data_IF_459507220745
#
_entry.id   IF_459507220745
#
_cell.length_a   1.000
_cell.length_b   1.000
_cell.length_c   1.000
_cell.angle_alpha   90.00
_cell.angle_beta   90.00
_cell.angle_gamma   90.00
#
_symmetry.space_group_name_H-M   'P 1'
#
loop_
_entity.id
_entity.type
_entity.pdbx_description
1 polymer ?
#
# COMPACT_ATOMS: atom_id res chain seq x y z
N UNK A 1 8.83 19.17 11.49
CA UNK A 1 10.57 18.64 11.70
C UNK A 1 10.29 17.17 10.81
N UNK A 2 9.29 16.37 11.30
CA UNK A 2 9.75 15.38 10.18
C UNK A 2 9.39 15.69 8.59
N UNK A 3 8.23 16.21 7.90
CA UNK A 3 8.38 17.18 7.16
C UNK A 3 9.50 17.66 6.10
N UNK A 4 9.81 18.58 7.05
CA UNK A 4 11.37 19.34 6.13
C UNK A 4 12.34 18.32 6.35
N UNK A 5 12.68 17.07 7.76
CA UNK A 5 13.68 15.88 6.56
C UNK A 5 13.28 15.55 5.58
N UNK A 6 12.13 15.31 5.32
CA UNK A 6 11.72 14.20 3.83
C UNK A 6 11.53 14.98 2.68
N UNK A 7 11.36 16.70 2.89
CA UNK A 7 11.46 18.01 1.78
C UNK A 7 12.78 17.83 2.04
N UNK A 8 13.51 17.67 2.70
CA UNK A 8 15.68 18.10 2.42
C UNK A 8 15.94 16.78 1.54
N UNK A 9 15.76 15.60 2.35
CA UNK A 9 15.80 14.48 1.65
C UNK A 9 15.61 14.16 0.09
N UNK A 10 14.40 15.18 -0.15
CA UNK A 10 13.82 14.62 -1.52
C UNK A 10 14.49 15.94 -2.21
N UNK A 11 14.89 17.11 -2.07
CA UNK A 11 15.61 18.09 -2.79
C UNK A 11 17.20 17.56 -2.80
N UNK A 12 18.42 16.52 -1.99
CA UNK A 12 19.04 16.37 -1.46
C UNK A 12 19.36 15.04 -2.74
N UNK A 13 18.22 14.04 -2.99
CA UNK A 13 18.11 12.87 -3.85
C UNK A 13 17.90 13.55 -5.44
N UNK A 14 16.87 14.38 -5.76
CA UNK A 14 16.80 15.87 -6.43
C UNK A 14 18.20 16.24 -7.62
N UNK A 15 18.97 16.63 -6.46
CA UNK A 15 20.08 17.82 -6.75
C UNK A 15 21.55 16.32 -6.96
N UNK A 16 21.02 15.32 -6.70
CA UNK A 16 22.16 14.01 -6.80
C UNK A 16 21.72 13.37 -8.19
N UNK A 17 20.42 13.46 -8.91
CA UNK A 17 19.81 12.96 -9.92
C UNK A 17 20.37 13.84 -11.29
N UNK A 18 20.04 15.17 -10.81
CA UNK A 18 20.54 16.70 -11.85
C UNK A 18 21.86 16.23 -11.88
N UNK A 19 22.82 15.35 -11.18
CA UNK A 19 24.22 16.05 -11.13
C UNK A 19 24.73 14.53 -11.96
N UNK A 20 24.04 13.70 -11.93
CA UNK A 20 24.23 12.24 -12.79
C UNK A 20 23.84 12.45 -13.85
N UNK A 21 22.44 12.72 -13.99
CA UNK A 21 21.87 13.01 -15.72
C UNK A 21 22.90 13.65 -16.32
N UNK A 22 23.56 14.96 -15.74
CA UNK A 22 24.43 15.33 -16.83
C UNK A 22 26.19 15.40 -16.63
N UNK A 23 26.27 13.79 -15.84
CA UNK A 23 27.51 13.45 -16.09
C UNK A 23 27.16 12.31 -17.57
N UNK A 24 26.78 12.17 -18.02
CA UNK A 24 26.07 11.33 -19.05
C UNK A 24 26.26 10.38 -18.84
N UNK A 25 25.50 9.30 -18.29
CA UNK A 25 25.26 8.04 -17.98
C UNK A 25 24.32 7.12 -19.04
N UNK A 26 24.93 7.43 -20.01
CA UNK A 26 23.87 6.79 -21.82
C UNK A 26 23.58 5.68 -21.08
N UNK A 27 22.28 5.63 -20.73
CA UNK A 27 21.28 4.30 -20.88
C UNK A 27 21.08 3.82 -22.02
N UNK A 28 21.82 3.09 -22.63
CA UNK A 28 21.87 2.46 -24.08
C UNK A 28 20.80 1.18 -24.05
N UNK A 29 19.37 1.73 -24.90
CA UNK A 29 18.87 1.04 -24.38
C UNK A 29 17.02 1.80 -25.31
N UNK A 30 16.31 0.77 -25.58
CA UNK A 30 15.12 0.82 -26.13
C UNK A 30 13.92 0.73 -24.68
N UNK A 31 13.71 2.25 -24.01
CA UNK A 31 13.66 2.60 -22.90
C UNK A 31 11.98 2.57 -22.56
N UNK A 32 11.12 2.25 -23.79
CA UNK A 32 9.82 1.97 -23.58
C UNK A 32 9.15 0.72 -23.45
N UNK A 33 9.99 -0.25 -23.31
CA UNK A 33 9.79 -1.60 -23.42
C UNK A 33 10.23 -2.69 -22.19
N UNK A 34 9.69 -3.15 -21.33
CA UNK A 34 10.02 -4.38 -20.28
C UNK A 34 10.31 -5.39 -21.03
N UNK A 35 11.54 -5.64 -21.35
CA UNK A 35 12.45 -6.63 -21.94
C UNK A 35 11.71 -8.11 -21.40
N UNK A 36 11.49 -9.13 -21.97
CA UNK A 36 10.98 -10.12 -22.02
C UNK A 36 12.52 -11.07 -21.43
N UNK A 37 13.11 -11.17 -20.67
CA UNK A 37 14.26 -12.07 -20.59
C UNK A 37 14.08 -13.16 -20.11
N UNK A 38 14.55 -14.71 -20.49
CA UNK A 38 14.39 -15.90 -19.72
C UNK A 38 15.42 -16.03 -19.40
N UNK A 39 15.97 -16.35 -17.83
CA UNK A 39 16.89 -16.96 -17.81
C UNK A 39 16.98 -17.95 -16.23
N UNK A 40 17.62 -18.23 -15.44
CA UNK A 40 17.64 -19.22 -14.14
C UNK A 40 17.07 -18.61 -13.29
N UNK A 41 17.07 -17.50 -13.20
CA UNK A 41 16.04 -16.78 -12.15
C UNK A 41 14.85 -16.31 -12.11
N UNK A 42 14.31 -16.29 -13.80
CA UNK A 42 12.96 -16.23 -13.94
C UNK A 42 12.47 -17.63 -14.34
N UNK A 43 13.15 -18.41 -14.89
CA UNK A 43 12.49 -19.63 -14.53
C UNK A 43 12.23 -20.46 -13.31
N UNK A 44 13.04 -20.23 -12.26
CA UNK A 44 12.84 -20.68 -10.99
C UNK A 44 11.47 -20.02 -10.55
N UNK A 45 11.38 -18.58 -10.89
CA UNK A 45 10.30 -18.17 -9.98
C UNK A 45 9.15 -18.36 -10.90
N UNK A 46 9.24 -18.64 -12.41
CA UNK A 46 8.05 -19.23 -12.92
C UNK A 46 7.61 -20.66 -12.67
N UNK A 47 8.58 -21.68 -12.11
CA UNK A 47 8.01 -23.09 -11.71
C UNK A 47 7.59 -22.92 -9.95
N UNK A 48 7.80 -21.77 -9.45
CA UNK A 48 7.37 -21.41 -8.34
C UNK A 48 5.88 -21.40 -8.25
N UNK A 49 5.37 -20.28 -9.10
CA UNK A 49 3.58 -19.84 -9.88
C UNK A 49 3.19 -20.73 -10.34
N UNK A 50 3.75 -22.15 -11.14
CA UNK A 50 2.77 -22.47 -12.51
C UNK A 50 2.65 -24.15 -11.48
N UNK A 51 3.94 -24.36 -10.83
CA UNK A 51 4.01 -26.01 -10.60
C UNK A 51 4.27 -26.44 -9.16
N UNK A 52 4.86 -25.31 -8.13
CA UNK A 52 5.23 -25.22 -7.08
C UNK A 52 3.95 -24.79 -5.89
N UNK A 53 4.83 -24.28 -4.91
CA UNK A 53 4.11 -23.80 -4.22
C UNK A 53 2.94 -22.49 -3.74
N UNK A 54 3.07 -21.71 -4.60
CA UNK A 54 2.68 -20.83 -5.36
C UNK A 54 1.70 -20.19 -6.06
N UNK A 55 1.26 -21.66 -6.65
CA UNK A 55 0.70 -21.94 -7.84
C UNK A 55 -0.69 -21.47 -7.60
N UNK A 56 -1.31 -22.02 -6.19
CA UNK A 56 -2.75 -21.37 -6.38
C UNK A 56 -2.66 -19.65 -5.95
N UNK A 57 -1.68 -19.18 -4.75
CA UNK A 57 -1.91 -17.88 -4.39
C UNK A 57 -1.80 -17.23 -6.03
N UNK A 58 -0.66 -17.30 -6.99
CA UNK A 58 -1.04 -16.59 -8.58
C UNK A 58 -2.50 -16.75 -9.41
N UNK A 59 -3.00 -18.16 -9.34
CA UNK A 59 -4.38 -18.42 -9.58
C UNK A 59 -5.47 -17.84 -9.00
N UNK A 60 -5.37 -17.34 -7.44
CA UNK A 60 -6.15 -16.62 -6.98
C UNK A 60 -6.00 -14.99 -7.27
N UNK A 61 -4.44 -14.68 -7.04
CA UNK A 61 -4.55 -13.12 -7.59
C UNK A 61 -5.01 -12.98 -9.15
N UNK A 62 -4.83 -13.60 -10.06
CA UNK A 62 -5.14 -13.35 -11.49
C UNK A 62 -6.72 -13.70 -11.54
N UNK A 63 -7.44 -14.74 -10.49
CA UNK A 63 -9.12 -14.15 -10.73
C UNK A 63 -9.50 -12.88 -9.90
N UNK A 64 -9.00 -12.48 -9.58
CA UNK A 64 -8.55 -11.08 -8.19
C UNK A 64 -8.27 -9.69 -9.45
N UNK A 65 -7.26 -10.42 -10.17
CA UNK A 65 -6.99 -9.01 -11.00
C UNK A 65 -8.08 -8.41 -12.02
N UNK A 66 -9.37 -9.37 -12.39
CA UNK A 66 -9.92 -8.38 -13.20
C UNK A 66 -10.96 -7.54 -12.84
N UNK A 67 -10.89 -7.51 -11.04
CA UNK A 67 -11.70 -6.36 -10.64
C UNK A 67 -11.00 -4.73 -10.67
N UNK A 68 -9.80 -5.00 -10.85
CA UNK A 68 -8.75 -3.70 -10.81
C UNK A 68 -7.97 -3.38 -11.65
N UNK A 69 -7.71 -4.69 -12.88
CA UNK A 69 -6.31 -4.29 -13.73
C UNK A 69 -7.31 -3.36 -15.45
N UNK A 70 -8.23 -3.83 -15.33
CA UNK A 70 -9.10 -3.10 -16.85
C UNK A 70 -8.86 -1.54 -16.30
N UNK A 71 -9.31 -0.71 -15.27
CA UNK A 71 -9.21 0.64 -14.68
C UNK A 71 -7.16 0.88 -14.78
N UNK A 72 -6.61 -0.07 -14.13
CA UNK A 72 -4.95 0.28 -13.99
C UNK A 72 -4.38 0.19 -15.77
N UNK A 73 -4.45 -0.79 -16.28
CA UNK A 73 -4.31 -0.68 -17.88
C UNK A 73 -4.78 0.64 -18.53
N UNK A 74 -6.39 0.94 -18.24
CA UNK A 74 -6.46 2.50 -19.03
C UNK A 74 -5.26 3.48 -18.76
N UNK A 75 -5.28 3.46 -17.02
CA UNK A 75 -4.66 4.63 -16.66
C UNK A 75 -2.93 4.77 -16.86
N UNK A 76 -2.06 3.45 -16.96
CA UNK A 76 -0.98 2.94 -17.38
C UNK A 76 -1.45 3.96 -19.12
N UNK A 77 -2.05 3.31 -20.32
CA UNK A 77 -2.17 3.89 -20.93
C UNK A 77 -1.90 5.46 -21.32
N UNK A 78 -3.02 6.06 -20.59
CA UNK A 78 -3.29 7.78 -20.63
C UNK A 78 -2.22 8.32 -19.95
N UNK A 79 -1.35 7.48 -19.03
CA UNK A 79 0.16 8.33 -18.44
C UNK A 79 1.30 7.85 -19.48
N UNK A 80 1.36 6.88 -20.84
CA UNK A 80 2.10 6.71 -20.87
C UNK A 80 3.11 5.74 -20.68
N UNK A 81 2.95 4.65 -19.86
CA UNK A 81 3.65 3.93 -19.33
C UNK A 81 3.33 2.37 -19.97
N UNK A 82 4.15 1.58 -19.47
CA UNK A 82 3.83 -0.25 -20.42
C UNK A 82 2.48 -0.68 -19.48
N UNK A 83 1.81 -1.20 -20.53
CA UNK A 83 0.71 -1.77 -19.39
C UNK A 83 0.86 -3.19 -19.19
N UNK A 84 2.49 -3.77 -19.28
CA UNK A 84 2.60 -4.71 -18.37
C UNK A 84 2.75 -4.28 -16.68
N UNK A 85 3.27 -2.85 -16.31
CA UNK A 85 2.98 -2.68 -14.80
C UNK A 85 1.81 -2.85 -13.89
N UNK A 86 0.50 -3.57 -15.20
CA UNK A 86 -0.74 -3.80 -14.34
C UNK A 86 -0.76 -4.66 -13.77
N UNK A 87 0.77 -5.62 -13.66
CA UNK A 87 1.09 -6.88 -12.99
C UNK A 87 1.71 -6.75 -11.92
N UNK A 88 2.05 -5.64 -11.38
CA UNK A 88 2.89 -5.24 -9.98
C UNK A 88 1.92 -5.80 -9.16
N UNK A 89 0.70 -5.11 -8.98
CA UNK A 89 -0.46 -5.36 -7.71
C UNK A 89 -0.51 -7.37 -7.89
N UNK A 90 0.26 -7.87 -8.55
CA UNK A 90 -0.22 -9.36 -8.30
C UNK A 90 0.93 -9.55 -7.60
N UNK A 91 2.48 -9.26 -7.94
CA UNK A 91 2.98 -9.74 -7.02
C UNK A 91 3.67 -8.84 -5.51
N UNK A 92 2.76 -7.41 -5.28
CA UNK A 92 2.79 -6.78 -4.32
C UNK A 92 2.06 -7.66 -3.12
N UNK A 93 1.04 -7.71 -4.06
CA UNK A 93 -0.48 -7.72 -2.93
C UNK A 93 -1.54 -8.79 -3.28
N UNK A 94 -1.35 -9.81 -4.51
CA UNK A 94 -2.16 -10.96 -5.10
C UNK A 94 -3.26 -9.94 -5.79
N UNK A 95 -3.36 -8.53 -5.65
CA UNK A 95 -4.45 -7.94 -5.94
C UNK A 95 -5.54 -7.56 -4.58
N UNK A 96 -4.77 -7.93 -3.11
CA UNK A 96 -5.70 -7.78 -2.01
C UNK A 96 -5.60 -6.31 -1.83
N UNK A 97 -6.81 -5.57 -1.30
CA UNK A 97 -6.37 -4.35 -1.65
C UNK A 97 -6.37 -4.02 -0.42
N UNK A 98 -6.48 -4.62 1.22
CA UNK A 98 -6.36 -4.43 2.22
C UNK A 98 -5.02 -5.72 2.82
N UNK A 99 -3.87 -5.75 1.78
CA UNK A 99 -2.69 -6.35 2.17
C UNK A 99 -2.09 -5.68 2.72
N UNK A 100 -1.24 -6.31 4.29
CA UNK A 100 -0.61 -5.31 5.11
C UNK A 100 0.64 -6.02 5.23
N UNK A 101 1.78 -5.60 4.74
CA UNK A 101 3.10 -5.65 5.12
C UNK A 101 3.58 -5.99 6.46
N UNK A 102 5.16 -6.58 6.50
CA UNK A 102 5.19 -6.49 8.31
C UNK A 102 6.19 -4.97 8.16
N UNK A 103 6.71 -4.40 7.44
CA UNK A 103 6.92 -3.29 6.79
C UNK A 103 5.91 -2.10 7.38
N UNK A 104 4.52 -2.68 7.09
CA UNK A 104 3.77 -1.07 7.05
C UNK A 104 3.05 -1.18 5.78
N UNK A 105 3.73 -1.51 4.88
CA UNK A 105 3.30 -1.39 3.43
C UNK A 105 1.74 -1.57 3.15
N UNK A 106 1.11 -1.41 2.59
CA UNK A 106 -0.11 -1.48 3.11
C UNK A 106 -1.19 -1.12 1.19
N UNK A 107 -2.03 -2.01 0.68
CA UNK A 107 -3.16 -1.38 -0.19
C UNK A 107 -2.22 -2.61 -1.91
N UNK A 108 -3.02 -2.62 -2.41
CA UNK A 108 -2.83 -3.11 -4.00
C UNK A 108 -1.63 -2.70 -3.88
N UNK A 109 -0.88 -1.60 -4.35
CA UNK A 109 0.29 -1.10 -4.72
C UNK A 109 1.60 -1.10 -3.32
N UNK A 110 1.05 -1.19 -2.30
CA UNK A 110 2.00 -1.86 -1.21
C UNK A 110 2.95 -0.53 -1.10
N UNK A 111 2.19 0.57 -0.75
CA UNK A 111 2.76 1.85 -0.36
C UNK A 111 3.22 1.70 0.96
N UNK A 112 4.51 1.77 1.35
CA UNK A 112 4.67 2.52 2.35
C UNK A 112 4.30 4.31 3.37
N UNK A 113 4.15 4.25 4.46
CA UNK A 113 3.11 5.77 4.54
C UNK A 113 3.87 6.75 4.14
N UNK A 114 4.91 6.90 4.03
CA UNK A 114 6.19 7.70 3.69
C UNK A 114 6.06 8.21 2.16
N UNK A 115 6.45 7.28 1.35
CA UNK A 115 6.14 7.25 0.20
C UNK A 115 4.77 7.56 -0.13
N UNK A 116 3.45 7.20 0.44
CA UNK A 116 2.04 7.01 0.10
C UNK A 116 1.78 8.80 0.13
N UNK A 117 2.60 9.41 1.38
CA UNK A 117 2.08 10.52 1.39
C UNK A 117 2.88 11.77 0.25
N UNK A 118 4.34 11.13 0.15
CA UNK A 118 4.44 12.00 -1.15
C UNK A 118 4.14 11.89 -2.38
N UNK A 119 3.52 11.04 -2.44
CA UNK A 119 3.24 11.17 -3.99
C UNK A 119 1.30 10.71 -3.67
N UNK A 120 0.71 12.26 -2.90
CA UNK A 120 -0.41 12.75 -2.09
C UNK A 120 -1.44 12.05 -1.72
N UNK A 121 -1.39 10.37 -1.63
CA UNK A 121 -1.83 9.66 0.02
C UNK A 121 -2.37 10.53 0.60
N UNK A 122 -3.73 10.24 1.41
CA UNK A 122 -3.77 11.22 2.88
C UNK A 122 -4.27 9.86 3.26
N UNK A 123 -3.61 9.80 4.70
CA UNK A 123 -4.43 9.40 5.70
C UNK A 123 -4.77 9.76 7.32
N UNK A 124 -5.97 9.41 8.08
CA UNK A 124 -6.14 10.33 9.16
C UNK A 124 -7.18 9.70 9.81
N UNK A 125 -8.39 10.25 10.75
CA UNK A 125 -9.08 9.72 11.12
C UNK A 125 -10.03 8.78 10.65
N UNK A 126 -10.41 8.76 9.60
CA UNK A 126 -11.73 8.53 8.44
C UNK A 126 -11.07 7.45 7.54
N UNK A 127 -10.17 7.71 6.85
CA UNK A 127 -9.39 7.56 5.45
C UNK A 127 -7.88 6.46 5.65
N UNK A 128 -7.58 5.88 4.73
CA UNK A 128 -6.34 5.57 4.70
C UNK A 128 -6.74 5.57 3.17
N UNK A 129 -5.57 6.26 2.65
CA UNK A 129 -5.96 6.28 0.32
C UNK A 129 -5.04 5.09 0.26
N UNK A 130 -4.08 5.00 0.79
CA UNK A 130 -3.44 3.37 0.53
C UNK A 130 -3.85 2.79 -0.22
N UNK A 131 -5.45 2.03 0.47
CA UNK A 131 -6.53 1.16 0.40
C UNK A 131 -7.07 1.17 -0.87
N UNK A 132 -7.24 3.11 -1.28
CA UNK A 132 -8.24 3.19 -2.44
C UNK A 132 -7.41 2.79 -3.45
N UNK A 133 -8.16 1.56 -4.68
CA UNK A 133 -7.44 1.39 -5.93
C UNK A 133 -7.67 2.52 -6.38
N UNK A 134 -8.32 3.43 -6.55
CA UNK A 134 -8.23 4.77 -7.72
C UNK A 134 -6.80 5.41 -7.51
N UNK A 135 -6.43 6.19 -5.91
CA UNK A 135 -6.16 7.15 -5.88
C UNK A 135 -4.75 6.56 -5.70
N UNK A 136 -4.53 5.37 -5.21
CA UNK A 136 -3.13 4.37 -4.82
C UNK A 136 -2.50 3.81 -6.71
N UNK A 137 -3.46 3.94 -7.35
CA UNK A 137 -3.01 3.71 -8.73
C UNK A 137 -2.43 4.78 -9.36
N UNK A 138 -3.26 5.90 -8.97
CA UNK A 138 -2.63 7.49 -9.66
C UNK A 138 -1.59 7.52 -9.19
N UNK A 139 -0.74 7.44 -7.84
CA UNK A 139 0.84 7.77 -6.60
C UNK A 139 1.16 6.70 -7.31
N UNK A 140 0.86 5.41 -7.80
CA UNK A 140 1.54 4.41 -8.07
C UNK A 140 2.51 4.71 -9.55
N UNK A 141 1.51 5.19 -10.74
CA UNK A 141 2.05 5.76 -11.26
C UNK A 141 2.80 7.16 -11.69
N UNK A 142 2.42 7.71 -11.16
CA UNK A 142 3.67 9.01 -10.79
C UNK A 142 5.11 8.68 -9.84
N UNK A 143 5.03 7.83 -9.12
CA UNK A 143 6.23 7.17 -8.45
C UNK A 143 6.63 6.59 -9.72
N UNK A 144 6.61 5.59 -10.41
CA UNK A 144 6.88 4.58 -11.51
C UNK A 144 7.60 5.58 -12.45
N UNK A 145 6.61 7.31 -12.74
CA UNK A 145 7.57 7.97 -13.67
C UNK A 145 8.59 8.13 -12.93
N UNK A 146 8.62 8.80 -11.79
CA UNK A 146 9.88 9.82 -11.22
C UNK A 146 10.82 8.45 -11.02
N UNK A 147 10.97 7.11 -10.53
CA UNK A 147 11.63 6.27 -11.06
C UNK A 147 12.19 5.89 -12.63
N UNK A 148 11.68 6.04 -13.34
CA UNK A 148 11.93 5.67 -14.76
C UNK A 148 12.32 6.84 -15.01
N UNK A 149 12.35 7.84 -14.86
CA UNK A 149 13.34 9.01 -15.30
C UNK A 149 14.79 9.31 -14.66
N UNK A 150 14.51 8.28 -13.41
CA UNK A 150 15.97 8.23 -12.33
C UNK A 150 16.76 7.36 -13.35
N UNK A 151 16.16 6.28 -13.64
CA UNK A 151 17.26 5.07 -13.65
C UNK A 151 16.54 4.68 -15.38
N UNK A 152 16.02 4.63 -16.01
CA UNK A 152 15.60 4.48 -17.23
C UNK A 152 15.43 3.16 -17.96
N UNK A 153 15.93 2.25 -17.01
CA UNK A 153 15.21 0.84 -17.18
C UNK A 153 14.71 0.32 -16.17
N UNK A 154 13.50 -0.68 -16.91
CA UNK A 154 12.27 -1.26 -15.93
C UNK A 154 12.56 -1.78 -15.22
N UNK A 155 13.71 -2.82 -15.67
CA UNK A 155 14.30 -3.75 -14.26
C UNK A 155 14.90 -2.94 -13.32
N UNK A 156 15.18 -1.93 -13.77
CA UNK A 156 16.00 -1.40 -12.61
C UNK A 156 15.23 -0.97 -11.90
N UNK A 157 13.87 0.16 -12.27
CA UNK A 157 13.15 0.80 -11.80
C UNK A 157 12.37 -0.12 -10.60
N UNK A 158 12.00 -1.30 -11.51
CA UNK A 158 10.98 -2.41 -10.54
C UNK A 158 11.77 -2.58 -9.47
N UNK A 159 13.46 -2.63 -8.96
CA UNK A 159 14.20 -2.93 -8.05
C UNK A 159 14.09 -1.48 -6.94
N UNK A 160 14.20 -0.69 -7.51
CA UNK A 160 14.30 0.44 -6.99
C UNK A 160 12.71 0.75 -6.41
N UNK A 161 11.74 0.49 -6.87
CA UNK A 161 9.98 0.30 -6.30
C UNK A 161 10.22 -0.62 -5.00
N UNK A 162 11.22 -1.98 -5.17
CA UNK A 162 10.91 -3.03 -4.04
C UNK A 162 11.50 -2.31 -2.77
N UNK A 163 13.00 -1.96 -3.51
CA UNK A 163 13.74 -1.18 -2.04
C UNK A 163 14.14 -0.16 -1.98
N UNK A 164 13.09 0.89 -2.52
CA UNK A 164 13.94 2.07 -2.48
C UNK A 164 14.76 2.75 -3.27
N UNK A 165 14.81 3.78 -4.23
CA UNK A 165 16.09 4.12 -5.14
C UNK A 165 17.13 4.46 -4.25
N UNK A 166 17.08 4.45 -3.28
CA UNK A 166 18.39 5.14 -2.22
C UNK A 166 19.24 4.09 -1.99
N UNK A 167 18.70 2.68 -1.97
CA UNK A 167 19.53 1.84 -1.70
C UNK A 167 20.13 0.83 -3.34
N UNK A 168 19.29 1.04 -4.07
CA UNK A 168 19.45 0.99 -6.15
C UNK A 168 20.73 1.90 -6.12
N UNK A 169 20.62 3.12 -5.43
CA UNK A 169 21.87 3.95 -5.86
C UNK A 169 23.44 3.73 -5.55
N UNK A 170 22.79 3.50 -3.70
CA UNK A 170 24.18 2.96 -3.15
C UNK A 170 24.43 1.69 -3.79
N UNK A 171 24.19 0.87 -4.61
CA UNK A 171 24.44 -0.55 -5.01
C UNK A 171 25.01 -0.12 -6.32
N UNK A 172 24.88 0.56 -7.54
CA UNK A 172 25.17 1.16 -8.43
C UNK A 172 26.86 1.93 -7.89
N UNK A 173 26.73 3.00 -7.18
CA UNK A 173 28.18 3.55 -6.59
C UNK A 173 28.80 2.52 -5.67
N UNK A 174 28.68 1.35 -5.10
CA UNK A 174 29.84 0.78 -4.85
C UNK A 174 30.51 -0.27 -5.97
N UNK A 175 29.94 -0.29 -6.99
CA UNK A 175 30.46 -0.95 -8.62
C UNK A 175 31.97 -0.49 -8.86
N UNK A 176 32.01 1.13 -8.60
CA UNK A 176 33.15 2.11 -9.18
C UNK A 176 33.00 1.67 -10.85
N UNK A 177 31.61 1.96 -11.45
CA UNK A 177 31.84 1.61 -12.59
C UNK A 177 31.11 3.13 -12.57
N UNK A 178 31.27 4.11 -14.36
CA UNK A 178 30.58 4.73 -14.23
C UNK A 178 29.01 5.02 -15.04
N UNK A 179 29.01 3.46 -15.55
CA UNK A 179 27.29 3.08 -16.44
C UNK A 179 26.71 2.14 -15.62
N UNK A 180 25.57 1.79 -16.03
CA UNK A 180 24.53 0.60 -15.56
C UNK A 180 24.17 -0.24 -16.96
N UNK A 181 24.48 -1.35 -17.45
CA UNK A 181 24.14 -1.78 -18.51
C UNK A 181 22.82 -2.01 -18.26
N UNK A 182 22.29 -2.85 -17.09
CA UNK A 182 21.08 -3.31 -17.06
C UNK A 182 20.56 -4.01 -15.25
N UNK A 183 19.92 -4.25 -15.02
CA UNK A 183 19.65 -4.68 -13.88
C UNK A 183 20.14 -5.97 -13.30
N UNK A 184 20.53 -6.82 -14.15
CA UNK A 184 21.42 -7.90 -14.01
C UNK A 184 22.86 -7.76 -13.51
N UNK A 185 23.42 -7.22 -13.41
CA UNK A 185 24.51 -6.58 -13.09
C UNK A 185 24.18 -6.05 -11.90
N UNK A 186 23.42 -5.62 -11.07
CA UNK A 186 23.06 -4.94 -9.64
C UNK A 186 22.58 -6.64 -8.79
N UNK A 187 21.76 -7.70 -9.62
CA UNK A 187 21.36 -8.81 -8.94
C UNK A 187 21.79 -9.05 -7.90
N UNK A 188 23.05 -9.74 -7.97
CA UNK A 188 23.85 -10.93 -6.57
C UNK A 188 24.56 -9.39 -5.73
N UNK A 189 24.02 -8.34 -5.70
CA UNK A 189 24.28 -7.10 -4.82
C UNK A 189 23.29 -6.11 -3.95
N UNK A 190 22.29 -6.96 -4.80
CA UNK A 190 20.96 -6.54 -4.13
C UNK A 190 20.27 -7.10 -3.15
N UNK A 191 19.32 -6.92 -1.83
CA UNK A 191 18.82 -7.63 -0.99
C UNK A 191 18.17 -8.77 -1.91
N UNK A 192 17.71 -9.94 -1.52
CA UNK A 192 17.67 -11.44 -2.02
C UNK A 192 16.12 -10.94 -2.07
N UNK A 193 15.29 -10.29 -1.83
CA UNK A 193 14.03 -10.19 -2.14
C UNK A 193 13.57 -9.49 -3.10
N UNK A 194 14.30 -8.27 -3.18
CA UNK A 194 14.85 -7.18 -4.73
C UNK A 194 14.86 -8.14 -5.71
N UNK A 195 16.25 -8.85 -5.29
CA UNK A 195 17.09 -9.57 -6.53
C UNK A 195 16.26 -10.36 -7.51
N UNK A 196 15.18 -11.31 -6.37
CA UNK A 196 13.59 -11.96 -6.69
C UNK A 196 12.76 -11.48 -7.77
N UNK A 197 12.62 -10.17 -6.76
CA UNK A 197 11.06 -9.27 -7.49
C UNK A 197 11.46 -8.78 -8.72
N UNK A 198 12.10 -8.45 -9.53
CA UNK A 198 12.63 -8.81 -11.13
C UNK A 198 12.05 -10.28 -11.80
N UNK A 199 13.06 -11.10 -11.19
CA UNK A 199 12.48 -11.96 -11.73
C UNK A 199 10.93 -12.53 -11.53
N UNK A 200 10.33 -12.21 -10.45
CA UNK A 200 9.00 -12.31 -10.38
C UNK A 200 8.47 -12.16 -11.45
N UNK A 201 8.46 -10.85 -11.06
CA UNK A 201 7.73 -10.07 -12.23
C UNK A 201 7.52 -10.50 -13.97
N UNK A 202 8.84 -10.46 -14.32
CA UNK A 202 9.07 -11.00 -15.59
C UNK A 202 8.58 -12.33 -15.80
N UNK A 203 8.72 -13.64 -14.74
CA UNK A 203 8.08 -15.06 -14.46
C UNK A 203 6.39 -14.43 -14.55
N UNK A 204 5.74 -13.74 -14.01
CA UNK A 204 4.51 -13.20 -14.01
C UNK A 204 4.29 -12.98 -15.70
N UNK A 205 4.79 -12.03 -16.57
CA UNK A 205 4.70 -11.90 -17.59
C UNK A 205 4.57 -12.81 -18.79
N UNK A 206 5.82 -13.79 -18.67
CA UNK A 206 5.56 -15.16 -19.45
C UNK A 206 4.47 -16.04 -19.33
N UNK A 207 3.89 -15.99 -18.19
CA UNK A 207 2.63 -16.79 -17.87
C UNK A 207 1.54 -15.69 -18.45
N UNK A 208 1.48 -14.88 -18.12
CA UNK A 208 0.55 -13.65 -18.91
C UNK A 208 0.31 -13.59 -20.44
N UNK A 209 1.32 -13.92 -21.14
CA UNK A 209 2.22 -14.03 -22.38
C UNK A 209 0.97 -15.75 -22.94
N UNK A 210 1.31 -16.49 -22.24
CA UNK A 210 0.44 -18.07 -22.40
C UNK A 210 0.10 -18.58 -21.42
N UNK A 211 -0.85 -18.19 -20.94
CA UNK A 211 -2.18 -18.64 -19.83
C UNK A 211 -2.68 -20.18 -20.16
N UNK A 212 -2.62 -20.41 -21.22
CA UNK A 212 -3.09 -21.92 -21.63
C UNK A 212 -2.19 -23.16 -21.45
N UNK A 213 -1.10 -22.39 -21.64
CA UNK A 213 0.25 -22.98 -21.42
C UNK A 213 0.54 -23.88 -20.11
N UNK A 214 0.22 -22.88 -19.15
CA UNK A 214 0.23 -23.25 -18.23
C UNK A 214 -1.04 -23.28 -16.87
N UNK A 215 -2.33 -23.99 -17.63
CA UNK A 215 -3.62 -24.04 -17.18
C UNK A 215 -4.17 -23.17 -16.62
N UNK A 216 -4.16 -21.67 -17.16
CA UNK A 216 -5.02 -20.64 -16.39
C UNK A 216 -5.59 -19.72 -16.96
N UNK A 217 -5.95 -20.28 -18.70
CA UNK A 217 -6.48 -20.06 -18.86
C UNK A 217 -8.56 -19.61 -19.05
N UNK A 218 -8.48 -21.20 -18.00
CA UNK A 218 -10.05 -21.55 -17.36
C UNK A 218 -9.69 -20.74 -16.23
N UNK A 219 -9.28 -19.86 -15.34
CA UNK A 219 -9.42 -19.14 -14.32
C UNK A 219 -11.01 -17.85 -14.85
N UNK A 220 -11.20 -17.81 -14.05
CA UNK A 220 -12.78 -16.63 -14.03
C UNK A 220 -12.13 -15.93 -12.95
N UNK A 221 -12.45 -14.67 -13.84
CA UNK A 221 -11.83 -13.36 -13.63
C UNK A 221 -13.15 -12.58 -12.54
N UNK A 222 -12.84 -11.88 -11.41
CA UNK A 222 -13.98 -11.39 -10.63
C UNK A 222 -14.11 -9.96 -12.20
N UNK A 223 -15.06 -9.84 -11.56
CA UNK A 223 -15.89 -8.59 -12.45
C UNK A 223 -15.25 -7.45 -12.05
N UNK A 224 -15.27 -6.40 -13.09
CA UNK A 224 -14.26 -5.04 -12.64
C UNK A 224 -14.96 -3.93 -11.99
N UNK A 225 -14.65 -3.00 -11.49
CA UNK A 225 -15.33 -2.00 -10.58
C UNK A 225 -16.29 -1.50 -11.64
N UNK A 226 -17.24 -1.32 -11.18
CA UNK A 226 -18.27 -0.74 -11.82
C UNK A 226 -19.00 0.55 -10.85
N UNK A 227 -18.50 1.39 -10.85
CA UNK A 227 -19.46 2.70 -9.84
C UNK A 227 -19.69 3.87 -10.20
N UNK A 228 -20.29 4.61 -9.69
CA UNK A 228 -20.15 6.54 -10.04
C UNK A 228 -20.21 6.98 -8.59
N UNK A 229 -19.56 8.16 -8.46
CA UNK A 229 -19.69 8.90 -7.56
C UNK A 229 -20.61 10.00 -6.80
N UNK A 230 -20.49 10.11 -5.74
CA UNK A 230 -21.20 11.31 -5.18
C UNK A 230 -21.31 12.12 -4.06
N UNK A 231 -21.22 13.41 -4.51
CA UNK A 231 -20.39 14.17 -3.18
C UNK A 231 -21.19 14.56 -1.86
N UNK A 232 -20.55 13.96 -0.74
CA UNK A 232 -21.59 14.02 0.03
C UNK A 232 -20.82 15.13 1.26
N UNK A 233 -21.31 15.46 2.28
CA UNK A 233 -20.83 16.31 3.36
C UNK A 233 -21.14 15.87 4.86
N UNK A 234 -21.25 14.42 5.10
CA UNK A 234 -22.18 14.24 6.04
C UNK A 234 -21.25 12.93 6.78
N UNK A 235 -21.57 12.99 8.07
CA UNK A 235 -20.87 11.81 8.81
C UNK A 235 -21.41 10.83 9.11
N UNK A 236 -21.49 9.64 8.20
CA UNK A 236 -22.23 8.57 8.36
C UNK A 236 -21.73 7.23 8.10
N UNK A 237 -22.41 6.05 9.25
CA UNK A 237 -21.82 5.42 8.24
C UNK A 237 -22.02 4.63 6.99
N UNK A 238 -21.70 3.65 6.17
CA UNK A 238 -21.86 3.20 5.18
C UNK A 238 -22.94 2.38 4.95
N UNK A 239 -23.46 1.38 6.39
CA UNK A 239 -24.31 0.89 6.51
C UNK A 239 -25.86 0.74 6.43
N UNK A 240 -26.12 2.64 6.38
CA UNK A 240 -27.00 3.23 6.39
C UNK A 240 -27.39 3.82 5.42
N UNK A 241 -25.98 4.00 4.64
CA UNK A 241 -26.21 4.91 3.38
C UNK A 241 -26.78 3.51 2.21
N UNK A 242 -26.09 2.28 2.41
CA UNK A 242 -26.63 1.26 1.99
C UNK A 242 -28.07 0.67 2.00
N UNK A 243 -28.90 1.21 3.18
CA UNK A 243 -29.76 0.71 3.40
C UNK A 243 -30.60 1.85 3.11
N UNK A 244 -30.51 3.09 2.72
CA UNK A 244 -30.83 4.20 2.11
C UNK A 244 -31.40 4.30 1.00
N UNK A 245 -30.12 4.01 0.21
CA UNK A 245 -30.33 3.77 -1.49
C UNK A 245 -30.39 2.13 -1.63
N UNK A 246 -30.97 1.30 -0.77
CA UNK A 246 -31.19 -0.20 -1.67
C UNK A 246 -30.55 -1.04 -1.74
N UNK A 247 -28.98 -0.85 -1.25
CA UNK A 247 -28.06 -1.53 -2.18
C UNK A 247 -27.16 -2.62 -1.04
N UNK A 248 -26.74 -3.88 -1.13
CA UNK A 248 -26.17 -4.28 -0.47
C UNK A 248 -24.68 -3.95 0.40
N UNK A 249 -24.57 -3.66 1.20
CA UNK A 249 -23.65 -2.76 2.60
C UNK A 249 -22.06 -3.72 2.17
N UNK A 250 -22.03 -4.73 2.12
CA UNK A 250 -20.95 -5.39 1.39
C UNK A 250 -20.27 -4.21 0.04
N UNK A 251 -21.19 -4.46 -0.85
CA UNK A 251 -20.72 -4.01 -2.36
C UNK A 251 -20.68 -2.52 -2.10
N UNK A 252 -20.70 -1.71 -1.08
CA UNK A 252 -20.44 0.00 -1.03
C UNK A 252 -18.81 -0.11 -0.33
N UNK A 253 -19.33 -1.01 0.84
CA UNK A 253 -17.84 -1.09 1.86
C UNK A 253 -16.57 -1.44 0.15
N UNK A 254 -16.96 -2.43 -0.62
CA UNK A 254 -15.81 -2.88 -1.78
C UNK A 254 -15.70 -1.57 -2.44
N UNK A 255 -16.56 -0.71 -3.16
CA UNK A 255 -16.30 0.59 -3.93
C UNK A 255 -15.66 1.16 -2.74
N UNK A 256 -15.40 1.29 -1.27
CA UNK A 256 -14.71 2.86 -0.93
C UNK A 256 -14.36 1.32 0.91
N UNK A 257 -13.27 1.12 0.58
CA UNK A 257 -12.08 0.04 1.12
C UNK A 257 -11.33 1.29 2.22
N UNK A 258 -10.97 2.52 1.54
CA UNK A 258 -10.33 3.44 2.66
C UNK A 258 -10.92 4.13 3.77
N UNK A 259 -12.09 3.54 3.67
CA UNK A 259 -12.83 3.85 5.05
C UNK A 259 -12.68 3.62 6.26
N UNK A 260 -11.76 3.78 6.98
CA UNK A 260 -11.56 2.88 7.89
C UNK A 260 -12.10 2.81 9.61
N UNK A 261 -13.23 3.06 9.44
CA UNK A 261 -14.37 2.51 10.23
C UNK A 261 -15.81 2.42 9.55
N UNK A 262 -15.80 2.58 8.25
CA UNK A 262 -17.39 2.49 7.35
C UNK A 262 -17.74 3.15 7.81
N UNK A 263 -17.21 5.09 8.41
CA UNK A 263 -18.04 6.06 8.64
C UNK A 263 -17.16 6.87 7.54
N UNK A 264 -18.14 7.66 6.95
CA UNK A 264 -17.63 8.82 5.58
C UNK A 264 -17.17 10.16 7.03
N UNK A 265 -16.19 11.17 6.03
CA UNK A 265 -15.72 11.60 7.04
C UNK A 265 -16.92 12.90 6.70
N UNK A 266 -16.63 14.21 8.12
CA UNK A 266 -17.49 15.54 8.03
C UNK A 266 -17.76 16.35 6.65
N UNK A 267 -16.01 16.36 6.39
CA UNK A 267 -15.91 17.29 5.10
C UNK A 267 -16.38 16.63 4.10
N UNK A 268 -16.79 17.35 2.98
CA UNK A 268 -16.80 16.68 1.53
C UNK A 268 -16.04 15.65 1.22
N UNK A 269 -16.70 14.73 0.73
CA UNK A 269 -16.22 13.01 0.26
C UNK A 269 -17.13 12.49 -0.67
N UNK A 270 -15.66 12.21 -1.63
CA UNK A 270 -16.50 11.42 -3.13
C UNK A 270 -16.77 10.12 -2.63
N UNK A 271 -17.95 9.84 -2.59
CA UNK A 271 -18.18 8.58 -2.15
C UNK A 271 -18.30 7.64 -3.21
N UNK A 272 -17.90 6.68 -4.04
CA UNK A 272 -18.35 5.74 -4.75
C UNK A 272 -19.54 4.81 -4.44
N UNK A 273 -20.37 4.56 -5.30
CA UNK A 273 -21.84 3.88 -4.90
C UNK A 273 -22.07 3.54 -6.55
N UNK A 274 -22.52 2.07 -6.33
CA UNK A 274 -23.25 1.61 -7.48
C UNK A 274 -23.62 2.54 -8.54
N UNK A 275 -24.14 2.35 -10.12
CA UNK A 275 -24.70 3.27 -11.16
C UNK A 275 -26.05 3.21 -10.83
N UNK A 276 -26.50 4.68 -11.04
CA UNK A 276 -27.57 4.73 -11.01
C UNK A 276 -28.35 5.44 -9.48
N UNK A 277 -27.38 5.32 -8.20
CA UNK A 277 -27.81 5.62 -6.75
C UNK A 277 -27.43 6.50 -6.49
N UNK A 278 -26.40 7.02 -6.81
CA UNK A 278 -25.81 9.02 -6.14
C UNK A 278 -27.05 10.11 -6.43
N UNK A 279 -27.78 10.17 -7.31
CA UNK A 279 -28.71 11.60 -6.75
C UNK A 279 -29.72 11.09 -6.22
N UNK A 280 -30.20 9.67 -5.85
CA UNK A 280 -30.53 9.47 -4.61
C UNK A 280 -30.10 9.65 -3.21
N UNK A 281 -28.88 9.37 -3.46
CA UNK A 281 -27.74 9.70 -2.35
C UNK A 281 -27.87 10.41 -1.61
N UNK A 282 -27.50 11.62 -2.48
CA UNK A 282 -27.34 13.20 -2.60
C UNK A 282 -28.77 13.63 -1.87
N UNK A 283 -30.06 13.40 -2.69
CA UNK A 283 -31.27 13.65 -2.20
C UNK A 283 -31.68 13.26 -0.47
N UNK A 284 -31.31 12.14 -0.20
CA UNK A 284 -31.57 11.44 1.01
C UNK A 284 -30.52 11.43 2.16
N UNK A 285 -29.08 11.87 1.68
CA UNK A 285 -28.00 11.90 2.65
C UNK A 285 -28.23 12.73 4.12
N UNK A 286 -29.13 13.67 4.03
CA UNK A 286 -29.34 14.42 5.06
C UNK A 286 -30.68 13.76 6.76
N UNK A 287 -31.19 12.77 5.48
CA UNK A 287 -32.16 11.74 6.66
C UNK A 287 -31.51 10.70 7.31
N UNK A 288 -30.51 10.55 6.77
CA UNK A 288 -29.01 9.57 7.65
C UNK A 288 -28.75 9.97 8.99
N UNK A 289 -28.97 9.33 10.37
CA UNK A 289 -28.45 10.18 11.38
C UNK A 289 -26.56 9.96 11.48
N UNK A 290 -26.38 10.93 11.65
CA UNK A 290 -25.05 10.90 11.90
C UNK A 290 -24.57 10.35 13.18
N UNK A 291 -23.38 9.44 12.56
CA UNK A 291 -22.04 8.20 13.13
C UNK A 291 -20.98 8.49 13.59
N UNK A 292 -20.88 8.63 14.81
CA UNK A 292 -19.37 8.80 15.13
C UNK A 292 -18.26 7.64 14.79
N UNK A 293 -17.13 8.02 14.56
CA UNK A 293 -15.88 6.63 14.75
C UNK A 293 -15.36 6.17 16.10
N UNK A 294 -15.45 4.95 16.59
CA UNK A 294 -15.13 4.85 18.00
C UNK A 294 -14.03 5.44 18.79
N UNK A 295 -14.00 5.83 20.18
CA UNK A 295 -13.00 6.50 20.58
C UNK A 295 -11.67 5.51 20.53
N UNK A 296 -10.62 5.75 20.03
CA UNK A 296 -9.76 4.88 20.27
C UNK A 296 -9.50 4.65 21.58
N UNK A 297 -8.92 3.47 21.72
CA UNK A 297 -9.37 2.86 23.29
C UNK A 297 -8.05 3.40 23.73
N UNK A 298 -6.44 3.73 23.35
CA UNK A 298 -5.22 4.29 23.59
C UNK A 298 -4.93 5.79 22.94
N UNK A 299 -4.62 6.79 23.73
CA UNK A 299 -3.73 7.91 23.00
C UNK A 299 -2.33 7.82 23.46
N UNK A 300 -1.26 8.19 22.52
CA UNK A 300 0.08 7.88 23.01
C UNK A 300 0.18 9.64 23.87
N UNK A 301 1.46 9.31 24.35
CA UNK A 301 2.08 10.38 25.04
C UNK A 301 3.18 10.31 25.36
N UNK A 302 4.36 11.22 25.04
CA UNK A 302 5.58 11.65 24.93
C UNK A 302 5.68 11.80 26.16
N UNK A 303 6.63 11.48 26.92
CA UNK A 303 6.80 11.49 28.75
C UNK A 303 7.79 12.92 28.57
N UNK A 304 7.58 13.84 28.98
CA UNK A 304 8.13 14.86 28.80
C UNK A 304 9.08 15.80 30.68
N UNK A 305 10.22 16.17 30.14
CA UNK A 305 10.98 16.62 31.70
C UNK A 305 10.33 16.79 32.52
N UNK A 306 10.28 16.69 33.50
CA UNK A 306 9.57 16.74 35.06
C UNK A 306 8.17 16.07 35.12
N UNK A 307 7.71 15.45 34.26
CA UNK A 307 6.49 14.52 33.92
C UNK A 307 6.37 13.33 35.19
N UNK A 308 5.15 13.10 35.61
CA UNK A 308 5.07 11.90 36.29
C UNK A 308 3.70 11.04 36.10
N UNK A 309 3.88 9.90 36.35
CA UNK A 309 2.58 9.24 35.98
C UNK A 309 1.66 9.77 36.19
N UNK A 310 1.84 10.15 38.05
CA UNK A 310 0.20 10.81 38.35
C UNK A 310 -0.28 11.89 37.68
N UNK A 311 0.65 12.77 37.26
CA UNK A 311 0.15 14.38 36.35
C UNK A 311 -0.74 13.84 35.42
N UNK A 312 0.13 13.04 34.23
CA UNK A 312 0.07 12.28 33.13
C UNK A 312 -1.90 11.96 33.18
N UNK A 313 -1.54 10.50 34.40
CA UNK A 313 -2.94 10.30 34.62
C UNK A 313 -3.82 10.86 34.60
N UNK A 314 -3.90 12.16 35.40
CA UNK A 314 -4.75 13.76 35.64
C UNK A 314 -5.00 14.19 34.18
N UNK A 315 -4.17 14.26 33.78
CA UNK A 315 -4.23 15.22 32.39
C UNK A 315 -5.42 14.46 31.53
N UNK A 316 -5.22 12.94 31.35
CA UNK A 316 -5.71 12.34 30.26
C UNK A 316 -7.43 11.76 31.41
N UNK A 317 -7.21 12.43 32.50
CA UNK A 317 -8.65 11.77 33.13
C UNK A 317 -8.78 9.97 33.19
N UNK A 318 -7.51 9.69 33.39
CA UNK A 318 -7.44 8.09 34.18
C UNK A 318 -6.79 7.73 35.30
N UNK A 319 -6.54 6.37 35.48
CA UNK A 319 -5.54 5.97 36.69
C UNK A 319 -4.25 5.82 36.35
N UNK A 320 -3.08 5.54 37.26
CA UNK A 320 -1.91 5.58 37.11
C UNK A 320 -1.80 4.00 37.01
N UNK A 321 -2.36 3.35 37.47
CA UNK A 321 -2.99 1.60 37.33
C UNK A 321 -3.12 1.22 36.13
N UNK A 322 -4.06 1.83 35.27
CA UNK A 322 -4.82 1.72 33.94
C UNK A 322 -3.22 2.04 33.21
N UNK A 323 -2.75 3.23 33.29
CA UNK A 323 -1.10 3.44 32.69
C UNK A 323 -0.26 2.36 32.58
N UNK A 324 0.40 1.97 33.90
CA UNK A 324 1.31 1.41 34.34
C UNK A 324 0.37 -0.01 33.60
N UNK A 325 -0.61 -0.50 33.52
CA UNK A 325 -0.66 -2.21 32.82
C UNK A 325 -1.39 -2.06 31.23
N UNK A 326 -1.48 -0.89 30.60
CA UNK A 326 -1.30 -0.41 29.49
C UNK A 326 -0.09 -0.77 28.53
N UNK A 327 1.08 -0.04 29.44
CA UNK A 327 2.25 -0.22 29.26
C UNK A 327 3.09 -1.07 30.20
N UNK A 328 2.77 -1.97 30.51
CA UNK A 328 3.50 -3.42 31.27
C UNK A 328 4.95 -2.78 32.34
N UNK A 329 4.23 -1.49 32.86
CA UNK A 329 5.30 -0.49 33.84
C UNK A 329 5.12 -1.98 34.93
N UNK A 330 6.26 -2.08 35.65
CA UNK A 330 6.53 -2.88 36.86
C UNK A 330 6.16 -1.82 38.11
N UNK A 331 6.81 -0.07 37.58
CA UNK A 331 7.04 0.58 39.03
C UNK A 331 6.50 1.94 37.83
N UNK A 332 6.14 3.28 38.90
CA UNK A 332 5.92 4.31 38.70
C UNK A 332 6.74 4.78 37.85
N UNK A 333 8.13 4.76 37.99
CA UNK A 333 9.19 5.27 37.14
C UNK A 333 8.82 5.81 35.76
N UNK A 334 9.01 6.88 34.93
CA UNK A 334 9.16 7.15 33.72
C UNK A 334 10.24 7.94 33.53
N UNK A 335 10.43 8.15 31.91
CA UNK A 335 11.85 8.63 31.69
C UNK A 335 11.09 9.87 30.57
N UNK A 336 12.00 11.28 30.79
CA UNK A 336 11.49 11.93 29.52
C UNK A 336 11.81 11.07 27.82
N UNK A 337 10.88 11.41 27.14
CA UNK A 337 11.11 10.89 25.37
C UNK A 337 10.32 9.61 25.55
N UNK A 338 10.26 8.90 26.86
CA UNK A 338 9.52 7.82 26.30
C UNK A 338 7.75 7.97 26.27
N UNK A 339 7.32 6.94 25.32
CA UNK A 339 5.82 6.72 24.55
C UNK A 339 5.37 5.81 25.36
N UNK A 340 3.98 6.61 25.98
CA UNK A 340 2.96 5.74 26.65
C UNK A 340 1.67 5.66 26.07
N UNK A 341 1.35 4.64 26.19
CA UNK A 341 -0.16 4.02 25.86
C UNK A 341 -1.11 4.99 26.72
N UNK A 342 -2.21 5.45 26.34
CA UNK A 342 -2.73 6.30 27.86
C UNK A 342 -4.39 5.63 27.11
N UNK A 343 -4.77 4.45 28.76
CA UNK A 343 -6.40 4.48 28.21
C UNK A 343 -7.02 5.24 28.32
N UNK A 344 -8.24 5.60 27.21
CA UNK A 344 -9.34 6.49 27.22
C UNK A 344 -10.46 5.95 28.15
N UNK A 345 -11.13 6.36 28.97
CA UNK A 345 -12.55 6.72 29.71
C UNK A 345 -13.72 6.16 28.74
N UNK A 346 -14.25 4.69 29.23
CA UNK A 346 -15.32 4.19 28.63
C UNK A 346 -14.66 2.45 27.78
N UNK A 347 -13.55 2.31 27.43
CA UNK A 347 -12.84 1.14 26.80
C UNK A 347 -13.05 0.49 27.88
N UNK A 348 -13.72 -0.73 27.62
CA UNK A 348 -13.43 -2.38 28.47
C UNK A 348 -12.20 -2.50 27.57
N UNK A 349 -11.03 -2.39 28.48
CA UNK A 349 -9.52 -3.27 28.26
C UNK A 349 -9.60 -4.81 28.16
N UNK A 350 -10.22 -5.34 27.05
CA UNK A 350 -10.24 -7.11 26.79
C UNK A 350 -8.93 -7.03 27.02
N UNK A 351 -8.56 -7.93 27.46
CA UNK A 351 -6.81 -8.86 27.78
C UNK A 351 -6.79 -9.05 26.14
N UNK A 352 -6.08 -8.81 25.34
CA UNK A 352 -5.64 -9.48 24.21
C UNK A 352 -5.80 -11.11 24.37
N UNK A 353 -7.31 -11.63 24.02
CA UNK A 353 -7.05 -13.01 24.02
C UNK A 353 -5.99 -13.72 23.10
N UNK A 354 -5.18 -14.50 23.50
CA UNK A 354 -4.14 -14.74 22.73
C UNK A 354 -4.60 -15.19 21.37
N UNK A 355 -3.96 -15.09 20.12
CA UNK A 355 -4.37 -15.93 19.00
C UNK A 355 -4.45 -16.75 18.73
N UNK A 356 -5.80 -17.45 18.94
CA UNK A 356 -6.06 -18.46 18.91
C UNK A 356 -5.47 -19.01 17.99
N UNK A 357 -4.71 -20.31 18.08
CA UNK A 357 -3.54 -21.08 17.25
C UNK A 357 -4.52 -22.10 16.79
N UNK A 358 -4.89 -21.86 15.39
CA UNK A 358 -5.93 -22.49 14.41
C UNK A 358 -4.85 -22.33 13.54
N UNK A 359 -4.96 -23.91 13.16
CA UNK A 359 -4.41 -24.26 11.59
C UNK A 359 -3.55 -23.75 11.02
N UNK A 360 -2.56 -24.68 10.81
CA UNK A 360 -1.26 -24.10 9.95
C UNK A 360 -1.38 -24.03 8.97
N UNK A 361 -1.61 -22.43 8.13
CA UNK A 361 -2.11 -22.12 7.17
C UNK A 361 -0.63 -20.44 7.09
N UNK A 362 0.70 -21.23 6.91
CA UNK A 362 1.46 -20.18 6.50
C UNK A 362 1.82 -19.55 5.38
N UNK A 363 1.10 -18.25 5.16
CA UNK A 363 0.52 -17.65 3.76
C UNK A 363 2.12 -16.53 4.71
N UNK A 364 3.20 -17.16 3.82
CA UNK A 364 4.51 -16.01 3.95
C UNK A 364 4.14 -14.97 2.53
N UNK A 365 3.25 -13.99 2.52
CA UNK A 365 3.82 -12.80 2.20
C UNK A 365 5.15 -12.18 2.41
N UNK A 366 6.44 -12.55 1.98
CA UNK A 366 7.74 -12.23 2.34
C UNK A 366 7.00 -10.84 1.34
N UNK A 367 7.27 -9.64 2.01
CA UNK A 367 7.87 -8.52 1.81
C UNK A 367 9.44 -8.28 2.28
#
# INVERSE_FOLDING_TARGET
LIQQKDDIRFLISKRILEIYASRNIVVQGNHNAIPLSMNKYVRAELQLFTIGKEKEFFRQSLARSGRYRPYIVAKLKEAGLPEELSWLPLIESGYKVKALSKARALGLWQFIPSTGYKFGLKRDQYIDERIDPIKSTDAAIAYLKELHNMFGDWATVLAAYNCGEGRVLRVIRSQNINYLDNFWDLYERLPRETARYVPRFLATLHIMNDTAQYGLDTVVLDQPLNFETAEVSRQVQVTDIAQKIGVPGKELKTLNPELRYNILPPDAYQLKVPPGTSELLVSTINDIPISYPPRPAYVYHRVRSGETLSGIAHRYRTSVRRIMRANNLRTSRIYAGKKLKIPQKGTIITRATEPVKGASGKYFVHV
#
